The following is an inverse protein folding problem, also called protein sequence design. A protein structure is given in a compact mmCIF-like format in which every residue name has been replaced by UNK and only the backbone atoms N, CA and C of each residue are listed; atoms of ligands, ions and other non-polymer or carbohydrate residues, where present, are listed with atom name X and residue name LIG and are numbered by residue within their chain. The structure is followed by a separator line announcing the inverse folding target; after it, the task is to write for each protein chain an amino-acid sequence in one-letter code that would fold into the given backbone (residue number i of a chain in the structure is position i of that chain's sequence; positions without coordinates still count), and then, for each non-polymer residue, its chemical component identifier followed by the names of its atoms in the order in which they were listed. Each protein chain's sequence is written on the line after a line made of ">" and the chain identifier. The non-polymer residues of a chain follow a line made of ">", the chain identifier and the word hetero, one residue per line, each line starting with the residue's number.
data_IF_710194383156
#
_entry.id   IF_710194383156
#
_cell.length_a   1.000
_cell.length_b   1.000
_cell.length_c   1.000
_cell.angle_alpha   90.00
_cell.angle_beta   90.00
_cell.angle_gamma   90.00
#
_symmetry.space_group_name_H-M   'P 1'
#
loop_
_entity.id
_entity.type
_entity.pdbx_description
1 polymer ?
#
# COMPACT_ATOMS: atom_id res chain seq x y z
N UNK A 1 -10.30 23.38 -43.66
CA UNK A 1 -10.89 22.60 -42.47
C UNK A 1 -9.48 21.99 -41.87
N UNK A 2 -9.00 22.36 -40.34
CA UNK A 2 -8.13 22.07 -39.63
C UNK A 2 -8.26 21.04 -38.70
N UNK A 3 -8.14 19.43 -38.61
CA UNK A 3 -8.50 18.91 -37.85
C UNK A 3 -7.83 19.22 -36.30
N UNK A 4 -8.52 19.43 -35.28
CA UNK A 4 -7.79 19.62 -33.95
C UNK A 4 -7.46 18.07 -33.64
N UNK A 5 -6.47 17.55 -33.13
CA UNK A 5 -6.09 16.42 -32.22
C UNK A 5 -7.18 16.44 -31.35
N UNK A 6 -7.25 14.83 -30.88
CA UNK A 6 -8.30 14.99 -29.67
C UNK A 6 -7.56 15.20 -28.82
N UNK A 7 -8.91 16.09 -27.79
CA UNK A 7 -8.73 16.22 -26.28
C UNK A 7 -8.30 15.01 -25.31
N UNK A 8 -7.03 14.70 -24.93
CA UNK A 8 -7.00 13.69 -24.09
C UNK A 8 -7.46 14.59 -22.23
N UNK A 9 -8.69 13.73 -22.07
CA UNK A 9 -9.13 14.46 -20.95
C UNK A 9 -8.32 13.85 -19.59
N UNK A 10 -7.07 14.65 -19.17
CA UNK A 10 -6.55 13.99 -18.33
C UNK A 10 -7.26 14.38 -16.63
N UNK A 11 -8.10 13.60 -16.74
CA UNK A 11 -9.27 13.40 -15.28
C UNK A 11 -8.08 12.62 -14.72
N UNK A 12 -7.59 13.18 -13.43
CA UNK A 12 -6.86 12.99 -12.30
C UNK A 12 -7.26 11.48 -12.15
N UNK A 13 -6.59 10.31 -11.68
CA UNK A 13 -7.12 8.96 -11.18
C UNK A 13 -7.69 8.98 -9.78
N UNK A 14 -9.13 9.19 -10.36
CA UNK A 14 -9.86 9.09 -9.07
C UNK A 14 -10.09 7.64 -8.03
N UNK A 15 -10.05 7.91 -6.89
CA UNK A 15 -9.35 6.71 -5.88
C UNK A 15 -11.20 5.94 -5.87
N UNK A 16 -10.56 4.58 -6.32
CA UNK A 16 -11.74 3.70 -6.55
C UNK A 16 -12.01 2.86 -5.26
N UNK A 17 -13.01 2.70 -4.87
CA UNK A 17 -13.15 2.23 -3.76
C UNK A 17 -13.65 0.44 -4.35
N UNK A 18 -13.62 -0.41 -3.44
CA UNK A 18 -14.14 -1.71 -3.83
C UNK A 18 -15.90 -1.78 -4.07
N UNK A 19 -16.41 -2.71 -4.27
CA UNK A 19 -18.11 -3.06 -4.05
C UNK A 19 -17.96 -3.38 -2.67
N UNK A 20 -19.03 -2.77 -1.62
CA UNK A 20 -19.07 -3.51 -0.19
C UNK A 20 -19.89 -4.89 -0.29
N UNK A 21 -19.98 -5.25 -1.60
CA UNK A 21 -20.69 -6.71 -1.69
C UNK A 21 -19.53 -7.52 -2.50
N UNK A 22 -18.36 -7.07 -2.44
CA UNK A 22 -17.12 -8.24 -2.68
C UNK A 22 -16.20 -8.95 -1.65
N UNK A 23 -16.41 -10.30 -2.07
CA UNK A 23 -16.37 -11.18 -1.06
C UNK A 23 -15.07 -10.78 -0.21
N UNK A 24 -14.20 -10.08 -0.69
CA UNK A 24 -12.73 -9.59 0.25
C UNK A 24 -12.75 -7.92 0.76
N UNK A 25 -13.92 -7.58 0.68
CA UNK A 25 -14.79 -6.20 1.15
C UNK A 25 -14.08 -6.50 2.86
N UNK A 26 -14.72 -6.83 3.74
CA UNK A 26 -13.71 -6.80 5.38
C UNK A 26 -12.41 -6.87 5.12
N UNK A 27 -11.50 -7.78 4.52
CA UNK A 27 -10.50 -8.37 4.06
C UNK A 27 -9.46 -6.83 4.10
N UNK A 28 -10.32 -6.14 2.97
CA UNK A 28 -9.68 -4.83 2.41
C UNK A 28 -9.78 -3.57 3.30
N UNK A 29 -11.14 -3.40 3.76
CA UNK A 29 -11.52 -2.44 5.00
C UNK A 29 -10.90 -2.53 6.29
N UNK A 30 -10.01 -3.63 6.36
CA UNK A 30 -8.84 -3.90 7.63
C UNK A 30 -8.20 -3.74 7.46
N UNK A 31 -7.73 -4.36 6.01
CA UNK A 31 -5.91 -3.60 6.09
C UNK A 31 -5.72 -2.42 5.59
N UNK A 32 -6.65 -1.72 5.33
CA UNK A 32 -6.97 -0.05 4.71
C UNK A 32 -6.27 0.50 6.03
N UNK A 33 -7.92 0.09 6.92
CA UNK A 33 -7.28 0.86 8.56
C UNK A 33 -6.34 0.06 9.13
N UNK A 34 -5.49 -0.92 9.46
CA UNK A 34 -4.06 -1.26 9.71
C UNK A 34 -3.08 -0.48 8.93
N UNK A 35 -3.28 0.02 7.20
CA UNK A 35 -1.99 1.12 7.02
C UNK A 35 -2.13 2.08 7.42
N UNK A 36 -3.45 2.52 7.74
CA UNK A 36 -3.57 4.15 8.22
C UNK A 36 -2.90 4.33 9.07
N UNK A 37 -2.90 3.33 10.21
CA UNK A 37 -2.53 3.23 11.97
C UNK A 37 -0.94 3.11 11.75
N UNK A 38 -0.61 2.59 10.72
CA UNK A 38 1.23 2.42 10.65
C UNK A 38 1.53 3.41 11.17
N UNK A 39 1.66 4.71 10.61
CA UNK A 39 2.55 6.20 10.62
C UNK A 39 2.44 6.38 12.29
N UNK A 40 1.64 6.22 13.03
CA UNK A 40 1.10 6.69 14.57
C UNK A 40 2.25 5.26 15.37
N UNK A 41 2.48 4.18 14.85
CA UNK A 41 3.24 2.96 15.78
C UNK A 41 4.70 2.70 14.42
N UNK A 42 5.13 3.56 13.55
CA UNK A 42 6.44 3.49 12.91
C UNK A 42 7.45 3.92 13.79
N UNK A 43 8.14 3.13 14.55
CA UNK A 43 9.78 3.15 15.47
C UNK A 43 10.49 2.78 14.36
N UNK A 44 11.29 3.74 14.11
CA UNK A 44 12.68 3.05 13.11
C UNK A 44 13.69 3.45 14.21
N UNK A 45 14.78 2.99 13.90
CA UNK A 45 16.18 3.10 14.65
C UNK A 45 16.97 3.99 13.83
N UNK A 46 16.60 4.18 12.48
CA UNK A 46 16.72 5.40 11.54
C UNK A 46 16.68 6.51 11.90
N UNK A 47 17.85 7.41 12.69
CA UNK A 47 17.82 8.64 13.19
C UNK A 47 18.44 9.43 12.18
N UNK A 48 17.84 10.12 11.59
CA UNK A 48 18.13 11.01 10.32
C UNK A 48 17.88 12.69 10.93
N UNK A 49 19.18 12.92 11.48
CA UNK A 49 19.56 14.24 11.97
C UNK A 49 20.15 14.95 10.94
N UNK A 50 20.04 16.01 10.57
CA UNK A 50 20.78 17.34 9.74
C UNK A 50 20.56 17.46 8.44
N UNK A 51 20.08 16.12 7.85
CA UNK A 51 19.87 16.14 6.28
C UNK A 51 19.37 17.49 5.77
N UNK A 52 19.73 17.72 4.63
CA UNK A 52 18.93 19.07 3.70
C UNK A 52 17.75 18.73 3.16
N UNK A 53 16.81 19.46 3.13
CA UNK A 53 15.40 19.19 2.03
C UNK A 53 16.17 17.97 0.76
N UNK A 54 17.24 18.55 0.32
CA UNK A 54 17.41 18.07 -1.05
C UNK A 54 17.87 16.95 -0.85
N UNK A 55 18.30 16.55 -0.11
CA UNK A 55 18.81 14.98 0.21
C UNK A 55 17.42 13.80 0.90
N UNK A 56 16.38 14.89 1.13
CA UNK A 56 15.51 14.01 1.59
C UNK A 56 14.56 12.99 0.03
N UNK A 57 15.15 13.38 -1.48
CA UNK A 57 14.82 12.85 -2.35
C UNK A 57 15.82 11.36 -2.20
N UNK A 58 16.63 11.42 -2.09
CA UNK A 58 17.97 10.53 -1.65
C UNK A 58 17.81 9.31 -0.79
N UNK A 59 17.08 9.59 0.38
CA UNK A 59 16.69 8.68 1.25
C UNK A 59 15.61 7.77 0.83
N UNK A 60 14.19 8.97 0.29
CA UNK A 60 12.76 7.85 -0.59
C UNK A 60 13.50 6.78 -0.84
N UNK A 61 14.00 6.41 -1.53
CA UNK A 61 14.22 4.92 -2.09
C UNK A 61 14.45 3.75 -0.74
N UNK A 62 15.50 4.00 -0.29
CA UNK A 62 15.36 3.82 1.08
C UNK A 62 14.36 2.99 2.17
N UNK A 63 13.51 4.62 2.08
CA UNK A 63 12.33 4.08 3.12
C UNK A 63 11.48 3.35 2.36
N UNK A 64 11.58 2.96 0.74
CA UNK A 64 10.35 2.69 0.28
C UNK A 64 10.77 1.14 0.36
N UNK A 65 12.17 0.91 -0.18
CA UNK A 65 12.44 -0.71 0.33
C UNK A 65 12.33 -1.22 1.59
N UNK A 66 12.29 -0.85 2.62
CA UNK A 66 12.39 -0.96 4.11
C UNK A 66 10.77 -1.15 4.32
N UNK A 67 9.69 -0.47 4.04
CA UNK A 67 8.12 -0.12 3.69
C UNK A 67 7.85 -1.52 2.56
N UNK A 68 8.24 -1.74 1.99
CA UNK A 68 8.14 -3.15 0.90
C UNK A 68 8.06 -3.91 1.60
N UNK A 69 9.19 -4.24 2.39
CA UNK A 69 10.01 -5.47 2.79
C UNK A 69 9.40 -5.80 4.44
N UNK A 70 8.63 -4.98 5.32
CA UNK A 70 8.27 -4.88 6.39
C UNK A 70 6.74 -5.20 6.46
N UNK A 71 5.89 -4.51 5.35
CA UNK A 71 4.83 -4.79 5.16
C UNK A 71 4.13 -5.81 5.06
N UNK A 72 4.49 -6.71 4.34
CA UNK A 72 3.98 -7.77 3.81
C UNK A 72 4.13 -8.76 5.38
N UNK A 73 5.53 -8.64 5.75
CA UNK A 73 5.32 -9.43 7.04
C UNK A 73 4.63 -9.21 7.78
N UNK A 74 4.63 -7.91 8.57
CA UNK A 74 3.88 -7.26 9.40
C UNK A 74 1.96 -7.59 9.22
N UNK A 75 1.79 -7.40 7.61
CA UNK A 75 0.23 -8.01 7.44
C UNK A 75 0.40 -9.19 7.68
N UNK A 76 1.06 -10.20 7.54
CA UNK A 76 0.58 -11.43 7.42
C UNK A 76 0.84 -12.37 8.75
N UNK A 77 1.88 -11.25 9.94
CA UNK A 77 1.69 -11.43 11.68
C UNK A 77 0.45 -11.24 11.60
N UNK A 78 -0.24 -9.99 11.52
CA UNK A 78 -1.68 -9.42 11.60
C UNK A 78 -2.78 -10.72 11.41
N UNK A 79 -2.39 -11.62 11.03
CA UNK A 79 -3.69 -12.98 10.23
C UNK A 79 -5.31 -13.05 11.32
N UNK A 80 -4.82 -12.65 12.48
CA UNK A 80 -5.52 -12.87 13.27
C UNK A 80 -6.42 -11.40 13.40
N UNK A 81 -5.94 -10.55 13.06
CA UNK A 81 -6.67 -9.56 12.79
C UNK A 81 -7.44 -9.56 11.41
N UNK A 82 -7.01 -9.46 10.58
CA UNK A 82 -7.51 -9.73 8.98
C UNK A 82 -8.75 -10.83 8.88
N UNK A 83 -7.95 -11.71 8.79
CA UNK A 83 -8.52 -13.42 8.69
C UNK A 83 -8.94 -13.69 10.39
N UNK A 84 -9.32 -13.41 11.37
CA UNK A 84 -10.00 -13.45 12.34
C UNK A 84 -10.95 -14.93 12.31
N UNK A 85 -11.46 -14.94 11.47
CA UNK A 85 -12.64 -16.17 10.90
C UNK A 85 -11.94 -17.64 10.58
N UNK A 86 -10.56 -17.17 9.93
CA UNK A 86 -9.72 -17.98 9.36
C UNK A 86 -10.46 -18.30 7.93
N UNK A 87 -11.23 -17.55 6.80
CA UNK A 87 -11.77 -17.85 6.15
C UNK A 87 -11.20 -17.76 4.81
N UNK A 88 -9.41 -17.44 4.95
CA UNK A 88 -8.69 -17.21 3.58
C UNK A 88 -7.30 -18.17 4.09
N UNK A 89 -7.36 -19.07 4.88
CA UNK A 89 -6.41 -20.07 5.15
C UNK A 89 -4.77 -20.09 4.61
N UNK A 90 -5.07 -20.12 2.87
CA UNK A 90 -3.97 -20.00 2.17
C UNK A 90 -3.30 -18.45 1.44
N UNK A 91 -4.04 -17.27 2.14
CA UNK A 91 -3.83 -16.12 1.61
C UNK A 91 -2.61 -15.69 2.24
N UNK A 92 -1.85 -15.04 1.36
CA UNK A 92 -0.37 -14.16 2.04
C UNK A 92 -0.12 -12.66 1.21
N UNK A 93 0.41 -12.23 2.36
CA UNK A 93 0.77 -10.50 1.15
C UNK A 93 2.90 -11.26 1.02
N UNK A 94 2.40 -10.94 -0.67
CA UNK A 94 3.80 -11.17 -1.05
C UNK A 94 4.23 -9.95 -1.42
N UNK A 95 5.49 -9.31 -1.07
CA UNK A 95 6.53 -8.04 -2.32
C UNK A 95 6.19 -8.32 -3.05
N UNK A 96 6.44 -7.23 -4.15
CA UNK A 96 6.57 -7.52 -5.62
C UNK A 96 7.40 -6.17 -5.80
N UNK A 97 8.84 -6.69 -5.64
CA UNK A 97 9.89 -5.54 -6.07
C UNK A 97 10.14 -5.01 -7.65
N UNK A 98 10.24 -3.66 -7.54
CA UNK A 98 10.22 -2.98 -9.00
C UNK A 98 8.81 -3.09 -9.68
N UNK A 99 7.94 -3.44 -9.40
CA UNK A 99 6.50 -3.38 -10.04
C UNK A 99 5.46 -2.96 -9.19
N UNK A 100 4.35 -2.69 -10.10
CA UNK A 100 3.00 -2.14 -9.38
C UNK A 100 2.05 -3.43 -9.56
N UNK A 101 1.20 -3.12 -8.18
CA UNK A 101 1.66 -2.55 -6.98
C UNK A 101 2.45 -3.58 -6.41
N UNK A 102 2.91 -2.40 -5.12
CA UNK A 102 4.18 -3.07 -4.42
C UNK A 102 3.85 -4.59 -3.35
N UNK A 103 2.88 -4.80 -3.27
CA UNK A 103 2.44 -5.30 -2.25
C UNK A 103 0.98 -6.53 -2.90
N UNK A 104 1.02 -7.86 -3.11
CA UNK A 104 0.18 -8.28 -3.37
C UNK A 104 -0.31 -8.87 -2.24
N UNK A 105 -1.93 -9.18 -1.68
CA UNK A 105 -2.68 -10.23 -1.41
C UNK A 105 -2.62 -11.59 -2.41
N UNK A 106 -2.43 -12.20 -1.88
CA UNK A 106 -2.38 -14.02 -2.80
C UNK A 106 -2.82 -14.81 -2.08
N UNK A 107 -3.96 -15.99 -3.02
CA UNK A 107 -4.30 -17.00 -2.48
C UNK A 107 -2.70 -18.19 -2.63
N UNK A 108 -2.44 -18.67 -1.83
CA UNK A 108 -0.97 -19.42 -2.96
C UNK A 108 -1.17 -20.64 -3.10
N UNK A 109 -2.36 -21.06 -3.05
CA UNK A 109 -2.94 -22.53 -3.72
C UNK A 109 -3.22 -21.98 -4.76
N UNK A 110 -4.25 -21.44 -5.15
CA UNK A 110 -4.65 -20.80 -6.78
C UNK A 110 -3.83 -19.79 -7.41
N UNK A 111 -2.78 -19.58 -6.59
CA UNK A 111 -2.10 -18.10 -7.24
C UNK A 111 -3.16 -17.36 -7.51
N UNK A 112 -4.55 -17.28 -7.06
CA UNK A 112 -5.16 -16.20 -7.40
C UNK A 112 -4.88 -14.29 -7.05
N UNK A 113 -4.67 -13.51 -7.46
CA UNK A 113 -4.44 -11.72 -6.89
C UNK A 113 -5.58 -11.40 -6.85
N UNK A 114 -6.05 -11.02 -5.33
CA UNK A 114 -7.34 -10.58 -4.94
C UNK A 114 -7.25 -9.17 -5.01
N UNK A 115 -6.23 -8.60 -4.23
CA UNK A 115 -5.69 -7.41 -4.50
C UNK A 115 -4.41 -6.81 -4.01
N UNK A 116 -4.56 -5.70 -4.76
CA UNK A 116 -2.84 -4.91 -4.40
C UNK A 116 -2.71 -3.90 -3.32
N UNK A 117 -1.29 -3.47 -2.93
CA UNK A 117 -1.89 -2.45 -1.96
C UNK A 117 -0.42 -1.62 -2.16
N UNK A 118 -0.57 -0.16 -2.96
CA UNK A 118 0.56 0.70 -3.54
C UNK A 118 1.41 0.95 -2.14
N UNK A 119 1.95 1.41 -1.78
CA UNK A 119 3.19 1.92 -0.33
C UNK A 119 3.10 3.68 -1.19
N UNK A 120 3.33 4.50 -0.57
CA UNK A 120 4.11 5.61 -0.53
C UNK A 120 4.68 6.38 0.21
N UNK A 121 6.68 6.25 0.55
CA UNK A 121 6.97 6.50 1.18
C UNK A 121 7.12 8.03 2.48
N UNK A 122 6.92 8.62 1.63
CA UNK A 122 6.46 9.82 2.23
C UNK A 122 5.18 9.62 2.67
N UNK A 123 4.17 8.63 2.98
CA UNK A 123 3.48 8.68 4.35
C UNK A 123 3.94 8.72 5.34
N UNK A 124 5.33 8.18 5.38
CA UNK A 124 6.10 7.81 6.75
C UNK A 124 6.91 9.32 7.77
N UNK A 125 6.91 10.32 6.20
CA UNK A 125 7.64 11.09 6.44
C UNK A 125 6.76 12.49 6.38
N UNK A 126 5.42 12.05 5.97
CA UNK A 126 4.61 13.08 6.39
C UNK A 126 4.15 12.99 8.03
N UNK A 127 4.40 13.83 8.89
CA UNK A 127 3.40 13.83 10.47
C UNK A 127 2.43 14.47 10.12
N UNK A 128 1.85 14.40 8.60
CA UNK A 128 0.38 15.49 8.57
C UNK A 128 -0.55 14.56 7.96
N UNK A 129 -1.51 14.28 8.82
CA UNK A 129 -3.15 14.54 8.43
C UNK A 129 -3.92 13.32 7.67
N UNK A 130 -3.59 12.98 6.92
CA UNK A 130 -4.24 12.48 5.66
C UNK A 130 -3.51 10.94 5.31
N UNK A 131 -3.43 9.98 5.08
CA UNK A 131 -2.40 8.88 4.13
C UNK A 131 -3.55 8.60 3.09
N UNK A 132 -2.68 8.45 1.79
CA UNK A 132 -3.00 8.32 0.60
C UNK A 132 -2.73 6.65 0.30
N UNK A 133 -3.02 5.87 0.85
CA UNK A 133 -2.69 4.13 0.49
C UNK A 133 -3.88 4.10 -0.98
N UNK A 134 -3.16 3.82 -1.87
CA UNK A 134 -3.91 3.31 -3.19
C UNK A 134 -4.22 1.60 -2.88
N UNK A 135 -5.45 0.88 -2.69
CA UNK A 135 -5.61 -0.20 -2.68
C UNK A 135 -6.36 -0.62 -4.10
N UNK A 136 -6.04 -1.37 -5.18
CA UNK A 136 -6.73 -1.75 -6.40
C UNK A 136 -6.80 -3.26 -6.50
#
# INVERSE_FOLDING_TARGET
>A
MTNNPPEMTNNPPERKFPDSNWEYFSVWETIRSLLLSIPNHFQTDLSIRGINATEIFSIGPVFSSILESQIPETLNGLRNVWDKDNKHPSFMFIRRSQAFPDVLLVDTITEKITFGVELKSWYVLSKEGEPSFRIS
#
